data_IF_490747926372
#
_entry.id   IF_490747926372
#
_cell.length_a   1.000
_cell.length_b   1.000
_cell.length_c   1.000
_cell.angle_alpha   90.00
_cell.angle_beta   90.00
_cell.angle_gamma   90.00
#
_symmetry.space_group_name_H-M   'P 1'
#
loop_
_entity.id
_entity.type
_entity.pdbx_description
1 polymer ?
#
# COMPACT_ATOMS: atom_id res chain seq x y z
N UNK A 1 -32.94 6.17 16.00
CA UNK A 1 -31.26 6.04 16.63
C UNK A 1 -30.95 4.43 17.06
N UNK A 2 -31.98 3.96 17.62
CA UNK A 2 -31.32 2.54 18.40
C UNK A 2 -30.97 1.78 17.00
N UNK A 3 -31.88 1.51 15.87
CA UNK A 3 -31.26 1.13 15.37
C UNK A 3 -29.60 1.18 14.34
N UNK A 4 -29.24 2.42 14.06
CA UNK A 4 -28.24 3.14 13.70
C UNK A 4 -26.90 2.64 14.64
N UNK A 5 -27.22 2.76 15.70
CA UNK A 5 -26.55 2.52 17.38
C UNK A 5 -26.32 1.06 16.92
N UNK A 6 -26.97 0.10 16.58
CA UNK A 6 -27.12 -1.62 16.75
C UNK A 6 -25.79 -1.69 15.33
N UNK A 7 -26.16 -1.31 14.20
CA UNK A 7 -25.19 -1.03 12.86
C UNK A 7 -23.67 -0.64 13.04
N UNK A 8 -23.49 0.34 13.84
CA UNK A 8 -22.35 1.20 14.26
C UNK A 8 -21.49 0.36 15.02
N UNK A 9 -22.48 -0.49 16.52
CA UNK A 9 -21.55 -1.08 17.26
C UNK A 9 -21.24 -2.50 16.39
N UNK A 10 -21.51 -3.21 15.14
CA UNK A 10 -20.35 -3.95 14.35
C UNK A 10 -19.63 -3.70 13.82
N UNK A 11 -18.95 -2.54 14.25
CA UNK A 11 -17.81 -2.00 13.49
C UNK A 11 -16.71 -2.08 15.03
N UNK A 12 -17.39 -1.93 16.48
CA UNK A 12 -16.52 -2.00 17.49
C UNK A 12 -15.91 -3.57 17.67
N UNK A 13 -14.46 -3.09 17.92
CA UNK A 13 -13.80 -4.51 18.50
C UNK A 13 -13.06 -4.41 19.70
N UNK A 14 -13.48 -5.53 20.66
CA UNK A 14 -13.42 -5.68 21.84
C UNK A 14 -11.26 -5.50 22.08
N UNK A 15 -10.53 -5.19 22.92
CA UNK A 15 -9.31 -5.32 23.25
C UNK A 15 -8.95 -6.78 23.08
N UNK A 16 -9.71 -7.61 24.01
CA UNK A 16 -9.31 -8.92 24.29
C UNK A 16 -9.17 -9.73 22.52
N UNK A 17 -10.20 -9.38 22.03
CA UNK A 17 -10.46 -9.71 20.80
C UNK A 17 -9.58 -9.53 19.97
N UNK A 18 -8.74 -8.04 19.88
CA UNK A 18 -7.21 -7.53 18.71
C UNK A 18 -6.20 -8.18 19.44
N UNK A 19 -5.92 -8.28 20.73
CA UNK A 19 -4.34 -9.50 21.30
C UNK A 19 -4.85 -10.92 20.85
N UNK A 20 -6.18 -11.47 20.61
CA UNK A 20 -6.20 -12.52 20.24
C UNK A 20 -5.82 -12.83 18.45
N UNK A 21 -6.12 -11.93 17.90
CA UNK A 21 -6.22 -11.79 16.31
C UNK A 21 -4.51 -11.44 16.46
N UNK A 22 -3.93 -10.79 17.01
CA UNK A 22 -2.33 -10.46 16.94
C UNK A 22 -1.68 -11.92 17.55
N UNK A 23 -1.55 -13.08 18.02
CA UNK A 23 -1.06 -13.99 18.31
C UNK A 23 -2.01 -14.96 16.96
N UNK A 24 -2.72 -14.97 16.54
CA UNK A 24 -3.25 -15.75 15.14
C UNK A 24 -2.50 -15.09 13.89
N UNK A 25 -2.16 -13.73 13.97
CA UNK A 25 -1.35 -13.07 12.68
C UNK A 25 0.17 -13.68 12.79
N UNK A 26 0.20 -13.75 14.04
CA UNK A 26 1.91 -14.05 14.06
C UNK A 26 2.21 -15.35 14.41
N UNK A 27 1.08 -16.58 14.46
CA UNK A 27 1.20 -18.06 14.17
C UNK A 27 1.10 -17.81 12.39
N UNK A 28 0.15 -17.59 12.24
CA UNK A 28 -0.05 -17.32 10.36
C UNK A 28 1.27 -16.95 9.80
N UNK A 29 2.09 -15.94 10.03
CA UNK A 29 3.18 -15.34 9.67
C UNK A 29 4.25 -16.82 9.66
N UNK A 30 4.45 -17.32 10.78
CA UNK A 30 5.32 -18.51 11.20
C UNK A 30 5.13 -19.70 10.36
N UNK A 31 3.69 -19.74 9.97
CA UNK A 31 3.25 -21.14 9.68
C UNK A 31 3.20 -21.20 7.97
N UNK A 32 2.95 -20.08 7.60
CA UNK A 32 3.06 -19.88 6.06
C UNK A 32 4.63 -19.41 5.60
N UNK A 33 5.66 -18.93 6.21
CA UNK A 33 6.53 -18.74 6.08
C UNK A 33 7.34 -20.52 6.13
N UNK A 34 6.75 -21.36 6.63
CA UNK A 34 7.29 -22.49 6.50
C UNK A 34 6.99 -23.22 5.79
N UNK A 35 5.96 -23.21 4.94
CA UNK A 35 5.46 -24.23 3.84
C UNK A 35 6.17 -23.49 2.54
N UNK A 36 6.86 -24.34 1.31
CA UNK A 36 7.22 -24.06 -0.02
C UNK A 36 5.44 -24.26 -0.48
N UNK A 37 5.76 -23.65 -1.79
CA UNK A 37 5.13 -23.34 -3.06
C UNK A 37 3.04 -23.38 -3.04
N UNK A 38 2.77 -23.10 -2.46
CA UNK A 38 1.03 -23.04 -2.20
C UNK A 38 0.17 -21.75 -1.79
N UNK A 39 0.97 -20.82 -1.13
CA UNK A 39 0.79 -19.61 -0.52
C UNK A 39 0.71 -18.57 -1.13
N UNK A 40 -0.46 -17.52 -1.01
CA UNK A 40 -0.35 -15.54 -2.12
C UNK A 40 0.19 -15.00 -1.05
N UNK A 41 0.72 -15.59 -0.12
CA UNK A 41 1.62 -15.02 1.18
C UNK A 41 2.57 -15.15 1.46
N UNK A 42 3.81 -14.70 2.62
CA UNK A 42 4.88 -14.49 3.19
C UNK A 42 5.84 -14.88 2.02
N UNK A 43 5.56 -14.09 0.79
CA UNK A 43 6.60 -14.17 -0.36
C UNK A 43 8.13 -13.71 -0.09
N UNK A 44 9.11 -14.85 -0.84
CA UNK A 44 10.09 -14.39 -0.48
C UNK A 44 10.38 -13.41 -1.76
N UNK A 45 11.46 -12.09 -1.81
CA UNK A 45 11.71 -11.26 -2.49
C UNK A 45 12.59 -11.41 -2.82
N UNK A 46 13.89 -12.48 -2.55
CA UNK A 46 15.26 -12.30 -3.09
C UNK A 46 15.96 -11.25 -2.67
N UNK A 47 15.65 -10.13 -2.19
CA UNK A 47 16.44 -8.99 -1.31
C UNK A 47 17.25 -9.61 -0.07
N UNK A 48 18.51 -9.85 -0.26
CA UNK A 48 18.71 -10.80 0.62
C UNK A 48 19.88 -9.76 1.61
N UNK A 49 19.87 -8.14 1.50
CA UNK A 49 20.47 -7.11 2.30
C UNK A 49 19.32 -6.01 2.43
N UNK A 50 20.01 -5.22 3.63
CA UNK A 50 19.40 -4.34 4.46
C UNK A 50 20.16 -3.12 3.89
N UNK A 51 20.02 -1.83 3.47
CA UNK A 51 20.77 -0.84 3.24
C UNK A 51 21.60 0.04 4.67
N UNK A 52 22.81 0.08 4.50
CA UNK A 52 23.71 0.84 5.28
C UNK A 52 23.97 2.29 5.42
N UNK A 53 22.94 3.40 4.48
CA UNK A 53 22.67 4.11 3.98
C UNK A 53 23.81 5.24 3.73
N UNK A 54 24.69 4.36 3.19
CA UNK A 54 25.25 4.98 2.38
C UNK A 54 25.70 4.38 1.01
N UNK A 55 24.75 4.00 0.90
CA UNK A 55 24.18 4.01 -0.81
C UNK A 55 24.44 4.91 -1.37
N UNK A 56 24.85 4.85 -3.06
CA UNK A 56 25.27 5.79 -3.70
C UNK A 56 24.87 5.74 -5.39
N UNK A 57 24.62 6.88 -6.16
CA UNK A 57 24.08 6.91 -7.57
C UNK A 57 22.73 7.28 -7.54
N UNK A 58 22.51 7.17 -9.28
CA UNK A 58 21.15 7.63 -9.80
C UNK A 58 20.84 6.30 -10.47
N UNK A 59 19.93 6.22 -10.36
CA UNK A 59 18.40 5.37 -10.56
C UNK A 59 16.59 5.20 -11.16
N UNK A 60 16.82 5.08 -12.05
CA UNK A 60 15.11 5.42 -12.71
C UNK A 60 14.48 4.16 -11.84
N UNK A 61 13.25 4.40 -11.78
CA UNK A 61 12.30 3.35 -10.79
C UNK A 61 11.03 4.06 -11.40
N UNK A 62 9.87 2.20 -11.18
CA UNK A 62 8.82 2.67 -11.78
C UNK A 62 8.10 2.29 -10.79
N UNK A 63 6.78 2.81 -10.65
CA UNK A 63 5.72 2.48 -9.41
C UNK A 63 4.29 2.36 -10.36
N UNK A 64 4.17 1.13 -10.75
CA UNK A 64 2.51 0.74 -10.88
C UNK A 64 2.22 0.64 -9.57
N UNK A 65 1.04 1.70 -9.21
CA UNK A 65 0.07 1.23 -8.13
C UNK A 65 -1.43 1.23 -9.05
N UNK A 66 -2.38 1.34 -8.06
CA UNK A 66 -4.00 0.80 -8.67
C UNK A 66 -4.45 2.07 -9.38
N UNK A 67 -4.38 3.36 -9.24
CA UNK A 67 -4.54 4.08 -9.81
C UNK A 67 -3.58 5.48 -10.80
N UNK A 68 -2.35 5.01 -9.58
CA UNK A 68 -1.30 6.08 -10.95
C UNK A 68 0.06 5.41 -11.09
N UNK A 69 0.49 5.56 -12.58
CA UNK A 69 1.86 5.07 -12.57
C UNK A 69 2.72 6.49 -12.33
N UNK A 70 3.79 5.84 -11.48
CA UNK A 70 5.22 6.93 -11.21
C UNK A 70 6.28 6.39 -11.76
N UNK A 71 6.93 7.26 -12.65
CA UNK A 71 7.98 7.29 -13.17
C UNK A 71 9.19 8.02 -12.47
N UNK A 72 10.23 7.53 -11.68
CA UNK A 72 11.53 8.72 -11.02
C UNK A 72 12.28 8.49 -11.31
N UNK A 73 13.05 9.75 -11.02
CA UNK A 73 15.01 9.50 -11.30
C UNK A 73 15.28 9.51 -9.65
N UNK A 74 15.88 8.82 -9.10
CA UNK A 74 16.23 9.01 -7.86
C UNK A 74 17.56 8.79 -7.51
N UNK A 75 18.15 9.92 -6.78
CA UNK A 75 19.57 9.73 -6.78
C UNK A 75 19.70 9.66 -5.11
N UNK A 76 20.59 8.62 -4.74
CA UNK A 76 21.24 8.54 -3.14
C UNK A 76 22.43 9.13 -3.43
N UNK A 77 22.72 10.11 -1.93
CA UNK A 77 23.62 10.81 -2.42
C UNK A 77 24.56 10.37 -1.00
N UNK A 78 24.66 8.97 -0.35
CA UNK A 78 24.97 8.81 0.24
C UNK A 78 24.27 9.33 2.04
N UNK A 79 25.24 9.05 3.36
CA UNK A 79 24.74 9.74 4.01
C UNK A 79 22.97 9.73 4.63
N UNK A 80 22.71 8.74 4.33
CA UNK A 80 21.23 8.87 4.26
C UNK A 80 20.34 9.46 3.26
N UNK A 81 20.96 10.45 2.78
CA UNK A 81 20.42 11.38 1.71
C UNK A 81 19.91 11.04 0.28
N UNK A 82 18.78 11.91 -0.06
CA UNK A 82 17.66 11.24 -1.28
C UNK A 82 17.53 12.45 -2.10
N UNK A 83 17.30 12.30 -3.13
CA UNK A 83 17.16 13.31 -4.16
C UNK A 83 16.34 12.70 -5.30
N UNK A 84 14.23 13.22 -5.54
CA UNK A 84 14.05 12.43 -6.37
C UNK A 84 13.37 13.76 -7.52
N UNK A 85 13.16 12.65 -8.79
CA UNK A 85 12.24 13.66 -9.50
C UNK A 85 11.09 12.70 -10.38
N UNK A 86 10.66 13.09 -10.93
CA UNK A 86 9.05 12.20 -11.17
C UNK A 86 8.16 12.93 -12.46
N UNK A 87 7.42 11.86 -12.89
CA UNK A 87 6.29 12.07 -13.45
C UNK A 87 5.18 11.03 -13.12
N UNK A 88 4.07 11.32 -13.18
CA UNK A 88 2.86 10.65 -12.54
C UNK A 88 1.70 10.86 -13.75
N UNK A 89 1.33 9.51 -14.14
CA UNK A 89 0.31 9.47 -15.24
C UNK A 89 -1.07 8.32 -14.69
N UNK A 90 -2.15 9.17 -14.83
CA UNK A 90 -3.29 8.45 -14.68
C UNK A 90 -3.49 7.27 -15.54
N UNK A 91 -3.81 6.05 -14.98
CA UNK A 91 -3.67 4.92 -15.72
C UNK A 91 -5.26 5.12 -15.81
N UNK A 92 -5.76 4.62 -17.09
CA UNK A 92 -7.27 4.52 -17.80
C UNK A 92 -7.61 3.45 -17.56
N UNK A 93 -8.82 3.75 -17.28
CA UNK A 93 -9.76 2.26 -16.80
C UNK A 93 -9.43 1.11 -17.67
N UNK A 94 -9.58 1.16 -18.66
CA UNK A 94 -9.85 0.28 -20.22
C UNK A 94 -8.53 -0.03 -20.64
N UNK A 95 -7.04 0.21 -19.66
CA UNK A 95 -5.90 -0.09 -19.47
C UNK A 95 -5.66 -1.54 -18.30
N UNK A 96 -6.60 -1.18 -17.35
CA UNK A 96 -6.45 -2.05 -16.43
C UNK A 96 -7.45 -2.98 -16.57
N UNK A 97 -8.27 -3.09 -17.55
CA UNK A 97 -9.37 -4.30 -18.15
C UNK A 97 -9.07 -5.02 -19.42
N UNK A 98 -7.83 -4.34 -20.06
CA UNK A 98 -7.97 -4.91 -21.18
C UNK A 98 -7.05 -6.42 -21.32
N UNK A 99 -5.91 -6.53 -21.78
CA UNK A 99 -4.36 -7.24 -22.34
C UNK A 99 -3.67 -6.62 -20.89
N UNK A 100 -2.79 -8.26 -20.32
CA UNK A 100 -1.25 -7.49 -19.94
C UNK A 100 -0.50 -6.52 -21.22
N UNK A 101 -0.40 -7.02 -22.42
CA UNK A 101 0.32 -6.20 -23.24
C UNK A 101 0.08 -4.79 -23.61
N UNK A 102 -1.46 -4.31 -23.70
CA UNK A 102 -1.42 -3.13 -23.56
C UNK A 102 -1.73 -2.60 -22.69
N UNK A 103 -1.83 -3.07 -21.41
CA UNK A 103 -1.22 -2.06 -19.91
C UNK A 103 0.59 -1.89 -20.46
N UNK A 104 1.69 -3.13 -20.75
CA UNK A 104 2.85 -2.66 -20.31
C UNK A 104 3.05 -1.95 -21.84
N UNK A 105 2.11 -2.18 -22.97
CA UNK A 105 2.96 -0.94 -23.88
C UNK A 105 2.16 0.49 -23.60
N UNK A 106 1.35 0.58 -22.85
CA UNK A 106 1.29 2.29 -22.53
C UNK A 106 2.29 2.75 -21.30
N UNK A 107 2.80 1.86 -20.11
CA UNK A 107 3.79 2.07 -19.29
C UNK A 107 5.18 2.11 -19.87
N UNK A 108 5.22 1.72 -20.72
CA UNK A 108 6.42 1.81 -21.81
C UNK A 108 6.33 2.95 -22.47
N UNK A 109 5.58 3.65 -22.63
CA UNK A 109 4.85 4.83 -23.32
C UNK A 109 5.70 5.90 -22.36
N UNK A 110 4.95 5.35 -21.37
CA UNK A 110 5.23 6.65 -20.08
C UNK A 110 6.39 6.86 -19.62
N UNK A 111 7.18 5.43 -19.86
CA UNK A 111 8.93 5.44 -19.21
C UNK A 111 9.05 6.19 -20.38
N UNK A 112 9.44 5.68 -21.18
CA UNK A 112 9.86 6.52 -23.04
C UNK A 112 10.01 8.05 -22.88
N UNK A 113 8.72 8.51 -22.53
CA UNK A 113 8.17 10.01 -22.49
C UNK A 113 9.31 10.41 -21.30
N UNK A 114 8.94 10.18 -20.26
CA UNK A 114 10.06 10.66 -18.85
C UNK A 114 11.26 11.04 -19.22
N UNK A 115 11.63 9.95 -19.52
CA UNK A 115 13.14 9.70 -19.27
C UNK A 115 13.70 11.34 -19.47
N UNK A 116 13.71 11.73 -21.24
CA UNK A 116 14.04 12.70 -21.16
C UNK A 116 14.49 13.89 -20.25
N UNK A 117 12.98 14.25 -19.99
CA UNK A 117 12.70 15.62 -19.25
C UNK A 117 13.76 14.97 -17.96
N UNK A 118 13.01 13.96 -17.40
CA UNK A 118 13.73 13.47 -15.64
C UNK A 118 15.42 13.68 -15.87
N UNK A 119 15.92 13.30 -16.74
CA UNK A 119 17.33 13.35 -16.61
C UNK A 119 18.38 15.00 -17.22
N UNK A 120 16.87 15.45 -18.00
CA UNK A 120 17.41 17.46 -18.01
C UNK A 120 17.24 17.69 -16.87
N UNK A 121 16.19 17.69 -15.89
CA UNK A 121 15.79 18.04 -14.76
C UNK A 121 16.87 17.21 -13.49
N UNK A 122 17.20 16.25 -13.80
CA UNK A 122 18.74 15.54 -12.64
C UNK A 122 19.85 16.42 -13.33
N UNK A 123 20.28 17.15 -14.46
CA UNK A 123 21.23 17.96 -15.17
C UNK A 123 21.32 19.03 -14.65
N UNK A 124 20.32 19.78 -14.74
CA UNK A 124 20.01 21.29 -14.40
C UNK A 124 19.99 21.28 -12.87
N UNK A 125 19.66 20.52 -11.79
CA UNK A 125 19.20 21.08 -10.62
C UNK A 125 20.23 20.70 -9.78
N UNK A 126 21.13 19.26 -9.95
CA UNK A 126 21.95 18.16 -8.97
C UNK A 126 23.31 18.87 -9.99
N UNK A 127 23.35 18.89 -11.37
CA UNK A 127 24.63 18.69 -12.18
C UNK A 127 25.40 17.78 -12.28
N UNK A 128 24.13 16.56 -11.80
CA UNK A 128 24.98 15.04 -12.46
C UNK A 128 24.22 14.27 -13.26
N UNK A 129 24.86 13.47 -14.38
CA UNK A 129 24.03 13.01 -15.66
C UNK A 129 24.21 11.41 -15.12
N UNK A 130 23.18 10.96 -15.11
CA UNK A 130 22.66 9.06 -14.80
C UNK A 130 23.54 8.62 -16.04
N UNK A 131 24.49 7.28 -16.08
CA UNK A 131 25.04 7.07 -16.38
C UNK A 131 24.38 5.93 -16.50
N UNK A 132 24.59 5.31 -18.07
CA UNK A 132 24.21 3.82 -18.55
C UNK A 132 24.48 3.05 -18.25
N UNK A 133 24.69 1.51 -17.67
CA UNK A 133 25.46 0.28 -17.67
C UNK A 133 25.16 -0.58 -18.55
N UNK A 134 26.07 -1.39 -19.00
CA UNK A 134 26.50 -2.40 -20.29
C UNK A 134 25.56 -3.72 -19.90
N UNK A 135 24.10 -3.38 -20.63
CA UNK A 135 23.81 -5.26 -20.57
C UNK A 135 23.93 -6.01 -21.81
N UNK A 136 24.73 -6.95 -21.89
CA UNK A 136 24.82 -7.44 -23.01
C UNK A 136 25.72 -6.59 -24.22
N UNK A 137 25.12 -6.52 -25.34
CA UNK A 137 25.97 -5.72 -26.51
C UNK A 137 25.25 -4.12 -26.40
N UNK A 138 24.64 -3.58 -25.44
CA UNK A 138 23.36 -2.47 -25.28
C UNK A 138 23.65 -1.31 -23.68
N UNK A 139 24.00 -0.32 -24.26
CA UNK A 139 23.71 0.31 -23.04
C UNK A 139 22.76 1.06 -22.58
N UNK A 140 22.15 0.66 -21.68
CA UNK A 140 21.05 1.13 -20.87
C UNK A 140 20.95 1.72 -19.52
N UNK A 141 19.85 2.29 -19.53
CA UNK A 141 19.42 2.79 -17.87
C UNK A 141 19.13 1.47 -16.97
N UNK A 142 19.47 1.45 -16.27
CA UNK A 142 19.18 0.25 -15.25
C UNK A 142 17.63 1.27 -14.30
N UNK A 143 16.68 -0.10 -13.98
CA UNK A 143 14.99 0.14 -13.66
C UNK A 143 15.19 -0.32 -12.62
N UNK A 144 14.47 -0.01 -11.79
CA UNK A 144 13.66 -0.72 -10.47
C UNK A 144 12.11 -0.57 -10.79
N UNK A 145 11.70 -1.64 -10.95
CA UNK A 145 10.26 -2.46 -10.97
C UNK A 145 9.50 -2.07 -9.91
N UNK A 146 8.55 -1.55 -9.29
CA UNK A 146 7.95 -1.51 -8.23
C UNK A 146 6.35 -2.00 -8.89
N UNK A 147 6.00 -3.00 -8.71
CA UNK A 147 4.36 -3.56 -8.96
C UNK A 147 4.28 -4.28 -7.38
N UNK A 148 2.75 -3.45 -7.21
CA UNK A 148 2.76 -3.68 -6.10
C UNK A 148 1.33 -4.78 -5.97
N UNK A 149 1.81 -5.68 -6.22
CA UNK A 149 0.85 -7.24 -6.80
C UNK A 149 1.54 -8.39 -6.10
N UNK A 150 0.92 -9.39 -5.59
CA UNK A 150 1.45 -10.81 -5.54
C UNK A 150 1.95 -11.51 -6.47
N UNK A 151 3.48 -11.63 -6.30
CA UNK A 151 4.06 -12.02 -7.43
C UNK A 151 5.32 -13.27 -6.75
N UNK A 152 5.01 -14.11 -7.28
CA UNK A 152 6.40 -15.62 -6.93
C UNK A 152 7.60 -15.36 -7.13
N UNK A 153 8.48 -14.45 -6.96
CA UNK A 153 9.68 -14.33 -7.43
C UNK A 153 10.58 -15.50 -7.21
N UNK A 154 11.26 -15.91 -8.93
CA UNK A 154 12.24 -16.74 -8.86
C UNK A 154 13.46 -15.78 -8.87
N UNK A 155 13.80 -14.84 -8.73
CA UNK A 155 15.43 -13.82 -8.62
C UNK A 155 14.41 -12.81 -8.25
N UNK A 156 15.45 -11.57 -7.71
CA UNK A 156 15.27 -10.00 -6.95
C UNK A 156 14.43 -9.54 -8.75
N UNK A 157 14.92 -10.02 -9.09
CA UNK A 157 14.51 -9.25 -11.00
C UNK A 157 13.66 -10.44 -11.98
N UNK A 158 12.71 -11.13 -11.42
CA UNK A 158 12.03 -12.17 -12.70
C UNK A 158 10.92 -12.58 -11.27
N UNK A 159 10.02 -12.87 -11.84
CA UNK A 159 8.68 -12.74 -11.20
C UNK A 159 7.23 -13.52 -11.55
N UNK A 160 6.49 -14.48 -11.03
CA UNK A 160 5.40 -14.80 -11.78
C UNK A 160 4.23 -14.15 -11.08
N UNK A 161 3.20 -13.40 -11.85
CA UNK A 161 2.21 -12.85 -11.02
C UNK A 161 1.20 -14.22 -10.78
N UNK A 162 0.86 -14.00 -9.15
CA UNK A 162 -0.04 -14.85 -8.68
C UNK A 162 -1.53 -14.40 -8.93
N UNK A 163 -1.83 -13.13 -8.93
CA UNK A 163 -2.94 -12.52 -8.96
C UNK A 163 -3.59 -11.06 -8.94
N UNK A 164 -4.37 -10.61 -9.71
CA UNK A 164 -5.13 -9.20 -9.94
C UNK A 164 -5.78 -8.97 -9.15
N UNK A 165 -5.57 -7.61 -8.66
CA UNK A 165 -6.49 -7.03 -7.54
C UNK A 165 -6.74 -5.53 -7.65
N UNK A 166 -7.15 -4.80 -7.43
CA UNK A 166 -7.36 -3.49 -7.21
C UNK A 166 -7.96 -2.94 -8.03
N UNK A 167 -8.96 -3.81 -8.75
CA UNK A 167 -9.69 -3.64 -10.10
C UNK A 167 -8.89 -3.79 -11.43
N UNK A 168 -7.84 -4.28 -11.11
CA UNK A 168 -7.33 -5.19 -12.47
C UNK A 168 -7.59 -5.99 -13.01
N UNK A 169 -7.92 -6.28 -14.18
CA UNK A 169 -8.42 -7.85 -14.86
C UNK A 169 -8.11 -8.11 -16.22
N UNK A 170 -6.80 -7.52 -16.16
CA UNK A 170 -5.79 -7.85 -17.47
C UNK A 170 -5.91 -9.01 -17.91
N UNK A 171 -6.13 -9.45 -19.07
CA UNK A 171 -5.66 -11.04 -19.53
C UNK A 171 -3.85 -11.24 -19.71
N UNK A 172 -3.69 -12.58 -19.06
CA UNK A 172 -2.76 -12.94 -20.16
C UNK A 172 -1.67 -12.08 -19.12
N UNK A 173 -1.52 -11.93 -17.99
CA UNK A 173 -0.28 -11.45 -17.38
C UNK A 173 -0.48 -12.50 -16.43
N UNK A 174 -1.45 -13.01 -15.12
CA UNK A 174 -1.72 -13.90 -13.81
C UNK A 174 -0.53 -15.08 -14.54
N UNK A 175 0.59 -15.82 -14.07
CA UNK A 175 1.22 -16.93 -14.51
C UNK A 175 2.44 -16.68 -15.37
N UNK A 176 2.50 -15.36 -15.53
CA UNK A 176 3.59 -14.88 -16.49
C UNK A 176 4.26 -14.15 -15.81
N UNK A 177 6.03 -13.79 -15.92
CA UNK A 177 6.88 -12.98 -16.01
C UNK A 177 7.10 -11.81 -16.10
N UNK A 178 6.51 -11.30 -15.11
CA UNK A 178 5.74 -9.71 -15.37
C UNK A 178 7.04 -8.59 -15.88
N UNK A 179 7.96 -9.27 -15.05
CA UNK A 179 9.57 -8.20 -15.97
C UNK A 179 9.94 -8.57 -17.36
N UNK A 180 9.98 -9.95 -17.48
CA UNK A 180 9.90 -10.12 -19.37
C UNK A 180 8.43 -9.66 -19.87
N UNK A 181 7.44 -9.76 -19.87
CA UNK A 181 6.66 -8.71 -20.14
C UNK A 181 6.64 -7.22 -20.46
N UNK A 182 7.39 -6.27 -19.25
CA UNK A 182 7.11 -4.75 -19.55
C UNK A 182 8.86 -4.94 -20.37
N UNK A 183 9.37 -5.82 -19.90
CA UNK A 183 10.77 -5.30 -20.69
C UNK A 183 10.74 -5.40 -22.10
N UNK A 184 9.79 -6.85 -22.72
CA UNK A 184 9.37 -7.02 -24.02
C UNK A 184 8.97 -5.57 -25.11
N UNK A 185 7.91 -4.87 -23.89
CA UNK A 185 7.12 -3.50 -24.40
C UNK A 185 8.40 -2.75 -24.57
N UNK A 186 9.15 -2.41 -23.72
CA UNK A 186 10.41 -1.24 -23.46
C UNK A 186 11.22 -2.02 -25.04
N UNK A 187 11.64 -2.95 -24.91
CA UNK A 187 12.34 -3.45 -26.09
C UNK A 187 12.03 -2.54 -27.34
N UNK A 188 10.60 -3.53 -28.00
CA UNK A 188 9.75 -3.22 -28.70
C UNK A 188 9.62 -2.03 -29.09
N UNK A 189 9.76 -0.59 -28.47
CA UNK A 189 10.02 0.83 -28.37
C UNK A 189 11.45 0.88 -28.29
N UNK A 190 12.57 0.09 -28.57
CA UNK A 190 13.78 0.56 -28.44
C UNK A 190 13.93 2.13 -26.63
N UNK A 191 13.31 1.57 -26.17
CA UNK A 191 13.50 1.77 -25.00
C UNK A 191 15.21 1.71 -23.96
N UNK A 192 16.03 3.02 -24.26
CA UNK A 192 17.10 2.35 -23.41
C UNK A 192 16.88 1.89 -21.92
N UNK A 193 16.37 1.21 -21.99
CA UNK A 193 16.00 0.57 -20.04
C UNK A 193 16.33 -0.77 -19.98
N UNK A 194 17.04 -1.01 -18.85
CA UNK A 194 16.92 -2.47 -18.27
C UNK A 194 16.28 -2.68 -17.06
N UNK A 195 15.07 -3.51 -16.76
CA UNK A 195 14.99 -3.90 -15.29
C UNK A 195 15.80 -4.81 -14.90
N UNK A 196 16.09 -3.99 -13.55
CA UNK A 196 17.52 -4.72 -12.43
C UNK A 196 16.53 -5.31 -11.42
N UNK A 197 15.55 -4.62 -10.83
CA UNK A 197 14.93 -5.42 -9.73
C UNK A 197 13.45 -5.53 -10.14
N UNK A 198 12.73 -6.46 -9.45
CA UNK A 198 11.16 -6.29 -8.98
C UNK A 198 11.31 -6.36 -7.54
N UNK A 199 10.25 -5.04 -7.46
CA UNK A 199 9.81 -5.12 -5.29
C UNK A 199 8.22 -4.89 -5.51
N UNK A 200 7.82 -5.15 -4.20
CA UNK A 200 6.29 -4.98 -3.99
C UNK A 200 6.44 -3.28 -3.26
N UNK A 201 5.56 -2.85 -3.08
CA UNK A 201 5.63 -1.34 -2.62
C UNK A 201 5.76 -1.64 -1.28
N UNK A 202 5.49 -2.32 -0.43
CA UNK A 202 5.74 -2.63 0.74
C UNK A 202 7.44 -2.62 1.14
N UNK A 203 7.60 -3.58 0.38
CA UNK A 203 9.15 -3.68 0.63
C UNK A 203 10.03 -1.97 -0.16
N UNK A 204 9.50 -1.70 -0.91
CA UNK A 204 10.18 -0.36 -1.06
C UNK A 204 9.88 0.30 -0.01
N UNK A 205 8.65 1.07 0.92
CA UNK A 205 8.26 1.84 1.86
C UNK A 205 9.47 1.13 2.94
N UNK A 206 9.67 -0.51 3.39
CA UNK A 206 10.54 -1.00 4.11
C UNK A 206 12.31 -0.23 3.77
N UNK A 207 12.80 -0.79 2.38
CA UNK A 207 13.73 -0.02 2.47
C UNK A 207 14.28 1.09 2.02
N UNK A 208 13.44 1.59 1.96
CA UNK A 208 13.79 3.68 1.76
C UNK A 208 13.11 3.64 3.06
N UNK A 209 12.74 3.75 4.11
CA UNK A 209 13.15 3.92 5.97
C UNK A 209 14.27 2.80 5.94
N UNK A 210 14.38 2.30 6.02
CA UNK A 210 15.86 1.52 6.43
C UNK A 210 16.92 2.39 5.64
N UNK A 211 17.07 3.13 5.05
CA UNK A 211 18.49 3.62 4.03
C UNK A 211 18.25 5.01 5.22
N UNK A 212 17.19 5.15 5.45
CA UNK A 212 16.84 6.92 5.81
C UNK A 212 17.44 6.74 7.76
N UNK A 213 16.64 5.62 8.30
CA UNK A 213 16.48 5.49 9.95
C UNK A 213 17.01 4.08 10.08
N UNK A 214 17.52 4.09 11.09
CA UNK A 214 17.90 3.13 12.29
C UNK A 214 16.86 2.48 12.48
N UNK A 215 16.74 1.06 13.14
CA UNK A 215 15.96 0.40 14.07
C UNK A 215 14.72 0.21 13.11
N UNK A 216 15.11 -0.14 12.08
CA UNK A 216 13.52 -0.08 10.81
C UNK A 216 13.41 -1.76 11.14
N UNK A 217 11.79 -1.82 11.25
CA UNK A 217 11.93 -3.47 11.60
C UNK A 217 10.49 -3.98 10.49
N UNK A 218 9.43 -3.34 10.09
CA UNK A 218 8.71 -3.21 9.06
C UNK A 218 8.40 -1.74 7.80
N UNK A 219 8.29 -2.06 6.87
CA UNK A 219 7.24 -0.98 5.79
C UNK A 219 5.91 -1.80 5.17
N UNK A 220 4.92 -0.48 5.66
CA UNK A 220 3.31 -0.86 5.87
C UNK A 220 3.02 0.23 4.71
N UNK A 221 1.65 -0.53 3.93
CA UNK A 221 1.13 -0.01 2.78
C UNK A 221 -0.19 0.33 3.32
N UNK A 222 -1.08 1.29 3.38
CA UNK A 222 -2.46 1.81 3.99
C UNK A 222 -2.79 2.82 2.85
N UNK A 223 -2.97 1.93 1.38
CA UNK A 223 -3.98 2.79 0.44
C UNK A 223 -4.69 2.36 -0.65
N UNK A 224 -4.89 2.24 -1.13
CA UNK A 224 -6.31 1.13 -2.57
C UNK A 224 -6.18 0.31 -2.07
N UNK A 225 -4.50 -0.43 -1.37
CA UNK A 225 -4.91 -2.01 -0.69
C UNK A 225 -4.36 -1.77 0.93
N UNK A 226 -3.82 -2.88 1.31
CA UNK A 226 -2.94 -2.94 2.57
C UNK A 226 -2.08 -3.82 2.37
N UNK A 227 -0.83 -3.60 2.65
CA UNK A 227 0.26 -4.85 2.83
C UNK A 227 1.77 -4.47 3.89
N UNK A 228 2.32 -5.17 4.26
CA UNK A 228 3.07 -4.89 4.56
C UNK A 228 4.73 -6.08 4.40
N UNK A 229 6.01 -5.47 4.55
CA UNK A 229 6.79 -6.18 4.53
C UNK A 229 7.88 -6.05 5.63
N UNK A 230 9.30 -7.49 5.93
CA UNK A 230 9.91 -7.06 7.14
C UNK A 230 10.98 -7.94 6.51
N UNK A 231 12.17 -7.43 7.12
CA UNK A 231 13.54 -8.47 6.83
C UNK A 231 13.97 -10.00 7.55
N UNK A 232 13.51 -10.93 7.27
CA UNK A 232 14.27 -11.99 8.03
C UNK A 232 15.16 -12.50 8.34
N UNK A 233 15.57 -12.42 9.47
CA UNK A 233 17.27 -13.00 9.47
C UNK A 233 17.20 -14.90 9.50
N UNK A 234 16.10 -15.13 9.85
CA UNK A 234 16.48 -16.61 9.38
C UNK A 234 16.98 -17.27 7.58
N UNK A 235 16.00 -16.46 7.06
CA UNK A 235 16.12 -16.39 5.67
C UNK A 235 16.78 -15.88 5.05
N UNK A 236 17.07 -14.58 5.83
CA UNK A 236 18.27 -13.71 5.07
C UNK A 236 17.85 -12.86 4.10
N UNK A 237 16.31 -12.51 4.37
CA UNK A 237 15.62 -11.84 2.62
C UNK A 237 14.36 -11.28 3.55
N UNK A 238 13.98 -10.21 2.40
CA UNK A 238 12.77 -9.53 2.67
C UNK A 238 11.38 -10.14 2.39
N UNK A 239 10.90 -10.49 3.10
CA UNK A 239 9.31 -11.41 3.22
C UNK A 239 8.43 -10.23 2.70
N UNK A 240 7.93 -10.27 1.86
CA UNK A 240 6.54 -9.40 1.40
C UNK A 240 5.37 -10.52 1.94
N UNK A 241 4.64 -10.03 2.78
CA UNK A 241 3.66 -10.52 3.85
C UNK A 241 2.23 -11.28 2.75
N UNK A 242 2.21 -9.93 1.94
CA UNK A 242 1.12 -10.18 1.48
C UNK A 242 -0.53 -10.02 2.12
N UNK A 243 0.01 -9.45 3.48
CA UNK A 243 -1.25 -9.70 4.12
C UNK A 243 -2.70 -9.20 4.30
N UNK A 244 -3.09 -8.85 3.11
CA UNK A 244 -4.47 -8.26 2.62
C UNK A 244 -4.88 -9.25 2.54
N UNK A 245 -4.56 -10.87 2.35
CA UNK A 245 -4.81 -12.38 1.75
C UNK A 245 -4.80 -13.24 2.92
N UNK A 246 -4.79 -12.27 4.47
CA UNK A 246 -4.57 -13.58 5.20
C UNK A 246 -6.32 -13.68 5.72
N UNK A 247 -6.81 -14.17 5.98
CA UNK A 247 -8.45 -14.94 6.26
C UNK A 247 -8.46 -16.17 7.45
N UNK A 248 -7.89 -15.87 8.58
CA UNK A 248 -8.02 -16.19 9.77
C UNK A 248 -9.94 -16.18 9.92
N UNK A 249 -9.97 -17.64 10.15
CA UNK A 249 -11.52 -17.39 11.12
C UNK A 249 -11.84 -16.60 12.32
N UNK A 250 -11.02 -15.75 12.49
CA UNK A 250 -11.25 -14.85 13.64
C UNK A 250 -11.08 -13.70 13.36
N UNK A 251 -11.15 -13.55 11.85
CA UNK A 251 -11.48 -12.21 11.59
C UNK A 251 -13.28 -11.59 11.62
N UNK A 252 -13.53 -10.08 12.07
CA UNK A 252 -14.53 -9.67 12.66
C UNK A 252 -15.01 -9.29 11.57
N UNK A 253 -15.44 -10.36 10.58
CA UNK A 253 -16.34 -9.30 9.20
C UNK A 253 -17.98 -9.66 10.32
N UNK A 254 -18.55 -8.46 9.82
CA UNK A 254 -19.66 -8.12 10.08
C UNK A 254 -20.79 -8.56 8.79
N UNK A 255 -22.09 -8.05 8.42
CA UNK A 255 -22.78 -8.37 7.55
C UNK A 255 -22.67 -7.41 6.27
N UNK A 256 -21.76 -6.00 6.61
CA UNK A 256 -21.66 -5.23 5.64
C UNK A 256 -20.17 -5.82 4.66
N UNK A 257 -19.44 -6.34 5.30
CA UNK A 257 -18.36 -6.83 4.88
C UNK A 257 -18.70 -8.40 4.71
N UNK A 258 -19.35 -9.29 4.47
CA UNK A 258 -20.07 -9.97 3.50
C UNK A 258 -20.85 -9.75 2.57
N UNK A 259 -21.35 -8.60 2.29
CA UNK A 259 -22.44 -7.44 1.20
C UNK A 259 -21.16 -7.16 0.25
N UNK A 260 -20.01 -6.61 1.04
CA UNK A 260 -18.62 -6.10 0.31
C UNK A 260 -18.46 -6.97 -0.56
N UNK A 261 -18.10 -8.12 -0.09
CA UNK A 261 -17.24 -9.07 -0.52
C UNK A 261 -17.82 -9.33 -1.51
N UNK A 262 -19.35 -9.89 -1.59
CA UNK A 262 -19.67 -10.73 -2.45
C UNK A 262 -20.45 -9.58 -4.25
N UNK A 263 -19.84 -8.20 -3.58
CA UNK A 263 -19.84 -7.45 -5.03
C UNK A 263 -18.69 -6.96 -5.15
N UNK A 264 -17.33 -7.90 -5.22
CA UNK A 264 -16.21 -7.84 -5.20
C UNK A 264 -15.57 -8.35 -6.68
N UNK A 265 -14.84 -8.42 -7.40
CA UNK A 265 -14.02 -9.24 -8.72
C UNK A 265 -13.65 -10.66 -7.53
N UNK A 266 -13.49 -10.66 -6.35
CA UNK A 266 -11.96 -11.01 -5.61
C UNK A 266 -12.77 -11.73 -4.76
N UNK A 267 -14.21 -12.61 -4.62
CA UNK A 267 -15.01 -12.96 -3.61
C UNK A 267 -14.20 -13.62 -2.70
N UNK A 268 -14.30 -14.35 -1.33
CA UNK A 268 -13.66 -14.81 -0.60
C UNK A 268 -12.32 -14.46 -0.44
N UNK A 269 -11.70 -13.48 -1.25
CA UNK A 269 -10.28 -13.42 -1.18
C UNK A 269 -9.85 -11.67 -0.44
N UNK A 270 -8.57 -11.52 -0.22
CA UNK A 270 -8.09 -10.52 0.46
C UNK A 270 -9.27 -9.95 1.57
N UNK A 271 -9.36 -10.92 2.10
CA UNK A 271 -10.77 -10.11 3.07
C UNK A 271 -10.00 -9.25 4.51
N UNK A 272 -8.77 -9.88 4.69
CA UNK A 272 -8.52 -8.80 5.59
C UNK A 272 -7.98 -6.93 5.07
N UNK A 273 -7.79 -7.11 3.87
CA UNK A 273 -7.18 -6.10 2.85
C UNK A 273 -8.97 -5.07 2.36
N UNK A 274 -10.26 -6.09 2.56
CA UNK A 274 -11.71 -5.43 2.47
C UNK A 274 -12.04 -4.41 3.68
N UNK A 275 -11.45 -4.80 4.43
CA UNK A 275 -11.89 -4.34 6.06
C UNK A 275 -11.10 -3.11 6.42
N UNK A 276 -10.37 -2.44 5.52
CA UNK A 276 -9.01 -1.42 5.98
C UNK A 276 -9.01 -0.74 4.79
N UNK A 277 -8.45 -1.05 3.68
CA UNK A 277 -8.37 -0.33 2.53
C UNK A 277 -9.10 0.59 1.83
N UNK A 278 -8.65 1.86 1.59
CA UNK A 278 -9.39 2.94 0.93
C UNK A 278 -9.73 2.72 -0.73
N UNK A 279 -9.63 1.31 -0.99
CA UNK A 279 -10.78 1.00 -2.32
C UNK A 279 -12.69 0.67 -1.68
N UNK A 280 -12.11 0.33 -0.09
CA UNK A 280 -13.48 -0.33 0.61
C UNK A 280 -14.18 0.39 1.64
N UNK A 281 -13.41 1.17 2.08
CA UNK A 281 -13.92 1.51 3.27
C UNK A 281 -15.85 2.52 2.90
N UNK A 282 -15.19 3.82 1.75
CA UNK A 282 -16.52 4.01 0.83
C UNK A 282 -17.46 3.11 0.91
N UNK A 283 -17.18 2.04 0.39
CA UNK A 283 -18.30 1.15 0.06
C UNK A 283 -19.37 0.58 1.42
N UNK A 284 -18.35 0.34 2.52
CA UNK A 284 -18.89 -0.01 3.41
C UNK A 284 -19.27 1.15 4.16
N UNK A 285 -18.96 2.55 3.79
CA UNK A 285 -20.18 3.60 4.55
C UNK A 285 -20.77 3.82 3.75
N UNK A 286 -21.53 3.47 2.54
CA UNK A 286 -22.67 3.29 1.42
C UNK A 286 -23.25 2.18 1.86
N UNK A 287 -22.78 1.00 2.19
CA UNK A 287 -23.33 0.16 2.65
C UNK A 287 -24.45 0.45 4.04
N UNK A 288 -23.83 0.87 5.23
CA UNK A 288 -24.35 1.61 5.95
C UNK A 288 -25.29 1.97 6.02
N UNK A 289 -25.17 3.53 5.35
CA UNK A 289 -25.78 4.57 5.14
C UNK A 289 -27.33 4.09 4.27
N UNK A 290 -27.36 3.31 2.89
CA UNK A 290 -28.11 2.22 2.75
C UNK A 290 -29.32 1.79 3.71
N UNK A 291 -28.61 0.80 4.37
CA UNK A 291 -29.77 0.01 5.56
C UNK A 291 -30.48 1.14 6.67
N UNK A 292 -29.35 2.02 6.90
CA UNK A 292 -29.99 3.02 7.79
C UNK A 292 -30.50 4.63 7.43
N UNK A 293 -31.18 4.84 5.94
CA UNK A 293 -32.01 5.98 5.99
C UNK A 293 -32.92 6.78 6.77
N UNK A 294 -34.01 5.66 7.22
CA UNK A 294 -35.00 6.31 8.01
C UNK A 294 -33.81 7.26 9.34
N UNK A 295 -32.92 6.79 10.19
CA UNK A 295 -32.10 7.03 10.95
C UNK A 295 -32.32 9.17 10.45
N UNK A 296 -31.77 9.54 9.30
CA UNK A 296 -31.61 10.32 8.23
C UNK A 296 -32.87 11.08 8.68
N UNK A 297 -32.87 13.04 8.74
CA UNK A 297 -34.05 13.73 8.65
C UNK A 297 -34.11 14.30 7.22
N UNK A 298 -35.20 14.04 6.40
CA UNK A 298 -35.31 14.57 4.55
C UNK A 298 -35.42 13.42 4.08
N UNK A 299 -35.96 13.72 2.67
CA UNK A 299 -35.52 12.69 1.91
C UNK A 299 -33.82 12.29 1.50
N UNK A 300 -33.83 10.69 1.64
CA UNK A 300 -32.39 10.51 1.22
C UNK A 300 -32.42 9.98 -0.48
N UNK A 301 -31.43 10.13 -1.34
CA UNK A 301 -31.29 9.89 -2.38
C UNK A 301 -29.96 8.90 -2.52
N UNK A 302 -29.55 8.27 -1.68
CA UNK A 302 -28.18 7.97 -1.61
C UNK A 302 -28.05 6.91 -2.93
N UNK A 303 -26.34 7.18 -3.30
CA UNK A 303 -26.37 6.52 -4.49
C UNK A 303 -26.61 4.29 -4.42
N UNK A 304 -27.11 3.90 -5.22
CA UNK A 304 -27.31 2.71 -5.07
C UNK A 304 -26.22 1.31 -5.51
N UNK A 305 -25.79 2.17 -6.97
CA UNK A 305 -24.65 1.92 -7.11
C UNK A 305 -23.35 1.30 -6.25
N UNK A 306 -22.57 0.17 -6.31
CA UNK A 306 -21.54 -0.71 -5.72
C UNK A 306 -20.36 0.22 -5.88
N UNK A 307 -19.98 0.74 -5.10
CA UNK A 307 -18.43 1.89 -4.89
C UNK A 307 -18.70 3.51 -5.43
N UNK A 308 -19.94 3.39 -5.34
CA UNK A 308 -20.24 4.97 -5.91
C UNK A 308 -19.83 6.39 -4.59
N UNK A 309 -19.33 5.85 -3.83
CA UNK A 309 -18.89 6.52 -2.65
C UNK A 309 -17.61 6.20 -2.63
N UNK A 310 -16.38 6.66 -2.54
CA UNK A 310 -14.80 6.60 -2.21
C UNK A 310 -14.49 7.34 -1.20
N UNK A 311 -13.16 6.48 -0.74
CA UNK A 311 -13.11 6.87 0.76
C UNK A 311 -12.77 8.29 0.92
N UNK A 312 -12.70 9.27 -0.32
CA UNK A 312 -11.92 10.56 -0.32
C UNK A 312 -12.93 11.04 0.27
N UNK A 313 -14.41 10.64 -0.77
CA UNK A 313 -15.95 11.48 0.00
C UNK A 313 -16.20 11.07 1.20
N UNK A 314 -15.75 9.84 1.51
CA UNK A 314 -16.35 9.83 3.06
C UNK A 314 -15.42 10.35 4.12
N UNK A 315 -14.30 10.13 3.53
CA UNK A 315 -13.02 11.37 4.87
C UNK A 315 -13.16 12.91 4.30
N UNK A 316 -14.10 13.43 3.55
CA UNK A 316 -14.62 15.11 3.77
C UNK A 316 -15.18 14.43 4.54
N UNK A 317 -16.41 13.83 4.96
CA UNK A 317 -17.81 14.12 6.09
C UNK A 317 -16.97 14.15 7.65
N UNK A 318 -15.89 12.75 7.49
CA UNK A 318 -15.39 13.02 8.82
C UNK A 318 -14.36 14.14 9.20
N UNK A 319 -14.10 15.03 8.30
CA UNK A 319 -13.38 16.36 8.81
C UNK A 319 -14.40 17.38 9.19
N UNK A 320 -15.88 17.06 9.04
CA UNK A 320 -17.24 18.12 9.44
C UNK A 320 -16.97 17.76 10.64
N UNK A 321 -16.02 16.86 11.36
CA UNK A 321 -16.00 17.05 12.87
C UNK A 321 -15.18 18.06 13.73
N UNK A 322 -14.50 18.70 12.61
CA UNK A 322 -13.70 19.78 12.95
C UNK A 322 -14.13 21.17 12.52
N UNK A 323 -15.18 21.53 11.66
CA UNK A 323 -15.75 22.91 11.01
C UNK A 323 -17.15 23.18 11.13
N UNK A 324 -16.97 24.22 11.60
CA UNK A 324 -18.03 24.90 11.84
C UNK A 324 -19.11 24.57 10.67
N UNK A 325 -20.49 24.79 11.03
CA UNK A 325 -21.77 23.87 10.19
C UNK A 325 -21.37 25.60 8.96
N UNK A 326 -21.44 26.60 9.24
CA UNK A 326 -21.32 27.39 8.21
C UNK A 326 -20.29 27.43 6.97
N UNK A 327 -19.10 26.58 7.54
CA UNK A 327 -17.89 26.69 6.40
C UNK A 327 -18.74 25.26 5.46
N UNK A 328 -19.41 24.49 4.98
CA UNK A 328 -19.84 23.90 4.52
C UNK A 328 -20.91 24.30 3.45
N UNK A 329 -20.92 25.65 3.29
CA UNK A 329 -21.71 26.68 2.65
C UNK A 329 -23.13 26.25 1.99
N UNK A 330 -23.52 26.67 0.78
CA UNK A 330 -24.75 26.53 0.07
C UNK A 330 -25.23 24.96 -0.12
N UNK A 331 -24.00 23.70 0.01
CA UNK A 331 -24.37 22.45 -0.46
C UNK A 331 -25.49 22.22 0.58
N UNK A 332 -26.54 21.83 0.33
CA UNK A 332 -27.62 21.57 1.06
C UNK A 332 -28.50 20.08 1.36
N UNK A 333 -27.53 19.25 0.65
CA UNK A 333 -27.65 17.95 0.61
C UNK A 333 -26.26 16.93 -0.16
N UNK A 334 -25.50 15.80 0.48
CA UNK A 334 -24.09 15.47 0.05
C UNK A 334 -25.26 13.73 0.11
N UNK A 335 -25.01 13.09 -0.83
CA UNK A 335 -25.96 11.90 -1.58
C UNK A 335 -27.22 12.19 -1.12
N UNK A 336 -27.89 13.24 -1.35
CA UNK A 336 -29.42 13.50 -1.23
C UNK A 336 -29.29 13.61 0.33
N UNK A 337 -28.58 13.31 1.59
CA UNK A 337 -28.86 13.50 2.86
C UNK A 337 -28.55 14.69 2.90
N UNK A 338 -29.64 15.60 3.50
CA UNK A 338 -29.58 16.91 4.20
C UNK A 338 -28.73 16.97 5.45
N UNK A 339 -28.00 18.17 4.96
CA UNK A 339 -26.93 18.47 6.45
C UNK A 339 -27.05 19.14 7.75
N UNK A 340 -28.04 18.79 8.13
CA UNK A 340 -28.75 19.10 9.36
C UNK A 340 -28.03 18.77 10.45
N UNK A 341 -27.96 19.23 11.71
CA UNK A 341 -27.03 19.16 12.90
C UNK A 341 -27.06 17.50 12.87
N UNK A 342 -28.27 16.90 13.63
CA UNK A 342 -28.15 15.79 13.54
C UNK A 342 -27.76 14.52 12.62
N UNK A 343 -28.24 15.11 11.77
CA UNK A 343 -27.54 14.16 10.10
C UNK A 343 -26.01 14.20 9.89
N UNK A 344 -25.43 15.25 10.19
CA UNK A 344 -23.60 15.68 10.37
C UNK A 344 -23.49 14.61 11.42
N UNK A 345 -23.72 14.51 12.45
CA UNK A 345 -23.33 13.44 13.83
C UNK A 345 -23.52 11.98 13.39
N UNK A 346 -24.34 11.50 12.98
CA UNK A 346 -24.82 10.31 12.68
C UNK A 346 -23.47 10.12 11.24
N UNK A 347 -23.22 11.18 10.08
CA UNK A 347 -22.38 10.93 8.95
C UNK A 347 -21.06 10.11 10.02
N UNK A 348 -20.23 11.59 10.75
CA UNK A 348 -19.50 11.45 11.24
C UNK A 348 -19.13 10.15 12.51
N UNK A 349 -20.35 10.17 13.07
CA UNK A 349 -20.44 8.67 13.95
C UNK A 349 -19.95 7.64 12.99
N UNK A 350 -20.55 7.64 12.26
CA UNK A 350 -20.64 6.21 10.81
C UNK A 350 -19.13 6.23 10.28
N UNK A 351 -18.49 7.30 10.07
CA UNK A 351 -17.23 7.17 9.48
C UNK A 351 -16.20 7.20 10.67
N UNK A 352 -16.46 7.44 11.57
CA UNK A 352 -15.89 7.47 12.65
C UNK A 352 -15.76 5.45 13.76
N UNK A 353 -16.47 5.35 13.07
CA UNK A 353 -16.48 3.84 13.63
C UNK A 353 -15.81 2.89 12.58
N UNK A 354 -15.96 3.18 11.43
CA UNK A 354 -15.47 2.48 10.11
C UNK A 354 -13.81 2.86 10.05
N UNK A 355 -13.28 3.72 10.37
CA UNK A 355 -11.79 3.95 10.49
C UNK A 355 -11.10 4.02 11.98
N UNK A 356 -11.49 3.81 12.72
CA UNK A 356 -11.51 3.31 13.90
C UNK A 356 -11.12 2.03 13.98
N UNK A 357 -12.09 0.98 13.39
CA UNK A 357 -12.21 -0.13 13.08
C UNK A 357 -10.64 -0.68 11.90
N UNK A 358 -10.57 0.03 10.41
CA UNK A 358 -9.69 0.04 10.15
C UNK A 358 -7.99 0.20 10.74
N UNK A 359 -8.30 0.77 11.69
CA UNK A 359 -6.60 0.99 12.17
C UNK A 359 -6.30 0.41 13.32
N UNK A 360 -7.55 -0.56 14.07
CA UNK A 360 -7.24 -1.14 15.01
C UNK A 360 -7.13 -2.52 14.17
N UNK A 361 -7.17 -3.25 13.36
CA UNK A 361 -7.11 -4.13 12.28
C UNK A 361 -5.00 -3.99 11.67
N UNK A 362 -5.64 -2.73 11.60
CA UNK A 362 -4.07 -2.17 10.77
C UNK A 362 -3.00 -2.76 12.10
N UNK A 363 -3.22 -1.76 13.45
CA UNK A 363 -2.52 -2.28 14.63
C UNK A 363 -2.12 -3.84 14.84
N UNK A 364 -3.46 -4.65 15.04
CA UNK A 364 -3.42 -6.02 14.89
C UNK A 364 -2.20 -6.22 14.15
N UNK A 365 -2.00 -6.14 12.79
CA UNK A 365 -0.86 -6.72 12.16
C UNK A 365 0.41 -6.03 12.21
N UNK A 366 0.84 -5.13 13.09
CA UNK A 366 1.76 -4.31 13.10
C UNK A 366 2.18 -4.95 14.26
N UNK A 367 1.58 -4.97 15.20
CA UNK A 367 1.87 -5.85 16.74
C UNK A 367 2.61 -6.80 16.38
N UNK A 368 1.87 -8.09 15.65
CA UNK A 368 2.07 -9.31 15.13
C UNK A 368 3.56 -8.82 14.43
N UNK A 369 3.54 -7.94 13.57
CA UNK A 369 5.13 -7.52 13.24
C UNK A 369 6.36 -7.93 14.25
N UNK A 370 5.50 -6.66 15.05
CA UNK A 370 6.78 -6.14 16.26
C UNK A 370 7.20 -7.50 16.80
N UNK A 371 5.91 -8.00 17.31
CA UNK A 371 6.62 -9.82 18.27
C UNK A 371 7.33 -10.66 17.27
N UNK A 372 7.16 -11.00 15.89
CA UNK A 372 7.64 -11.61 15.15
C UNK A 372 9.24 -11.12 14.58
N UNK A 373 9.49 -10.13 14.39
CA UNK A 373 10.78 -9.37 14.10
C UNK A 373 11.55 -9.08 15.35
N UNK A 374 10.72 -8.43 16.29
CA UNK A 374 11.32 -7.66 17.54
C UNK A 374 11.94 -6.73 17.28
N UNK A 375 12.80 -5.97 18.42
CA UNK A 375 13.89 -4.93 18.06
C UNK A 375 14.50 -4.73 19.66
N UNK A 376 15.63 -4.45 19.32
CA UNK A 376 16.51 -3.16 20.26
C UNK A 376 15.68 -3.23 21.71
N UNK A 377 16.25 -3.76 22.83
CA UNK A 377 15.49 -3.17 23.58
C UNK A 377 15.74 -1.55 24.43
N UNK A 378 14.60 -0.94 25.07
CA UNK A 378 15.20 0.38 25.30
C UNK A 378 15.17 1.68 24.38
N UNK A 379 15.20 0.90 23.04
CA UNK A 379 15.60 1.74 21.89
C UNK A 379 14.69 2.21 21.11
N UNK A 380 14.49 3.60 19.85
CA UNK A 380 13.24 3.39 19.24
C UNK A 380 13.47 2.47 18.34
N UNK A 381 11.84 1.95 17.86
CA UNK A 381 12.10 0.99 17.11
C UNK A 381 11.07 1.98 15.96
N UNK A 382 11.35 1.79 14.57
CA UNK A 382 10.73 2.17 13.69
C UNK A 382 9.74 1.21 12.89
N UNK A 383 8.54 1.62 12.22
CA UNK A 383 7.59 1.12 11.36
C UNK A 383 7.23 2.45 9.93
N UNK A 384 7.85 1.93 8.68
CA UNK A 384 7.51 2.85 8.01
C UNK A 384 5.96 2.43 7.87
N UNK A 385 5.54 3.51 7.39
CA UNK A 385 4.02 3.43 6.55
C UNK A 385 3.84 4.71 5.36
N UNK A 386 3.57 3.89 4.35
CA UNK A 386 2.81 4.65 3.15
C UNK A 386 1.43 4.85 3.09
N UNK A 387 1.08 5.35 1.92
CA UNK A 387 -0.64 5.57 2.08
C UNK A 387 -1.58 6.42 2.13
N UNK A 388 -2.91 6.89 1.31
CA UNK A 388 -3.62 7.62 1.70
C UNK A 388 -4.39 7.61 2.45
N UNK A 389 -4.41 6.34 3.24
CA UNK A 389 -5.07 6.22 4.16
C UNK A 389 -4.81 7.14 5.86
N UNK A 390 -3.26 6.51 6.11
CA UNK A 390 -2.58 6.78 7.03
C UNK A 390 -2.75 8.90 7.11
N UNK A 391 -2.35 8.92 5.72
CA UNK A 391 -2.18 10.58 5.97
C UNK A 391 -2.97 11.12 5.59
N UNK A 392 -4.05 10.93 4.96
CA UNK A 392 -5.36 11.75 5.14
C UNK A 392 -6.44 11.88 5.41
N UNK A 393 -6.58 10.62 5.93
CA UNK A 393 -8.06 10.42 7.11
C UNK A 393 -7.04 11.18 8.32
N UNK A 394 -7.97 12.40 8.78
CA UNK A 394 -7.59 12.54 10.14
C UNK A 394 -8.07 12.07 11.26
N UNK A 395 -6.61 12.36 12.66
CA UNK A 395 -6.56 11.14 13.46
C UNK A 395 -6.63 9.84 13.18
N UNK A 396 -6.56 9.48 11.92
CA UNK A 396 -5.69 8.08 12.05
C UNK A 396 -4.66 7.38 12.21
N UNK A 397 -3.25 8.10 12.39
CA UNK A 397 -1.90 8.13 13.15
C UNK A 397 -2.35 8.38 14.42
N UNK A 398 -2.73 8.85 15.16
CA UNK A 398 -3.65 8.95 16.52
C UNK A 398 -3.64 7.59 17.03
N UNK A 399 -4.99 7.50 16.25
CA UNK A 399 -5.97 6.11 16.20
C UNK A 399 -5.10 4.83 16.46
N UNK A 400 -4.27 4.53 15.65
CA UNK A 400 -3.17 3.54 15.16
C UNK A 400 -2.67 3.38 16.42
N UNK A 401 -1.86 4.35 16.87
CA UNK A 401 -0.85 4.25 18.12
C UNK A 401 -1.64 3.89 19.51
N UNK A 402 -2.67 4.65 19.41
CA UNK A 402 -3.30 4.20 20.45
C UNK A 402 -3.83 2.64 20.48
N UNK A 403 -4.23 2.15 19.55
CA UNK A 403 -4.63 0.61 19.46
C UNK A 403 -3.30 -0.48 19.44
N UNK A 404 -2.10 0.21 18.82
CA UNK A 404 -0.59 -0.36 19.48
C UNK A 404 -0.66 -0.51 20.65
N UNK A 405 -0.76 0.46 21.19
CA UNK A 405 -0.47 0.78 22.78
C UNK A 405 -1.37 -0.23 23.50
N UNK A 406 -2.42 -0.06 22.93
CA UNK A 406 -3.40 -0.80 24.21
C UNK A 406 -3.34 -2.98 23.45
N UNK A 407 -2.63 -3.04 22.37
CA UNK A 407 -2.66 -4.56 22.08
C UNK A 407 -1.28 -4.42 22.85
N UNK A 408 -0.35 -3.98 22.64
CA UNK A 408 0.97 -4.68 22.95
C UNK A 408 1.26 -4.49 24.54
N UNK A 409 2.36 -4.80 25.19
CA UNK A 409 2.51 -4.58 26.43
C UNK A 409 3.10 -3.35 27.22
N UNK A 410 3.16 -3.05 28.35
CA UNK A 410 4.10 -1.31 28.49
C UNK A 410 5.46 -1.22 28.12
N UNK A 411 5.81 -2.88 28.22
CA UNK A 411 7.38 -2.42 28.00
C UNK A 411 7.78 -2.23 26.45
N UNK A 412 6.73 -2.15 25.33
CA UNK A 412 6.71 -1.84 23.86
C UNK A 412 6.69 -0.76 23.75
N UNK A 413 7.00 0.79 24.58
CA UNK A 413 6.73 1.50 24.37
C UNK A 413 7.67 2.15 23.38
N UNK A 414 8.71 2.16 22.83
CA UNK A 414 9.14 2.46 21.94
C UNK A 414 9.12 2.61 20.32
N UNK A 415 7.59 1.99 19.69
CA UNK A 415 7.81 2.01 18.63
C UNK A 415 6.99 3.22 18.22
N UNK A 416 7.60 3.61 17.09
CA UNK A 416 7.13 4.56 16.08
C UNK A 416 6.95 4.37 14.69
N UNK A 417 5.37 4.70 14.54
CA UNK A 417 4.87 4.52 12.97
C UNK A 417 4.92 5.56 12.82
N UNK A 418 6.17 5.94 11.17
CA UNK A 418 6.67 7.40 11.25
C UNK A 418 5.92 7.00 9.19
N UNK A 419 5.73 8.36 9.06
CA UNK A 419 5.10 8.27 7.66
C UNK A 419 6.63 8.06 6.62
N UNK A 420 6.28 7.46 5.42
CA UNK A 420 7.00 7.44 4.32
C UNK A 420 7.06 7.85 2.91
N UNK A 421 7.32 9.24 2.84
CA UNK A 421 7.05 9.57 1.37
C UNK A 421 7.66 8.71 0.32
N UNK A 422 7.43 8.71 -0.97
CA UNK A 422 7.74 8.17 -1.79
C UNK A 422 8.75 6.57 -1.49
N UNK A 423 8.00 6.05 -0.62
CA UNK A 423 8.63 4.63 -0.11
C UNK A 423 9.43 4.01 -1.33
N UNK A 424 7.95 3.23 -2.41
CA UNK A 424 8.47 2.38 -3.59
C UNK A 424 9.24 3.03 -4.25
N UNK A 425 9.24 4.12 -4.43
CA UNK A 425 10.45 4.89 -5.55
C UNK A 425 11.93 4.87 -5.20
N UNK A 426 12.03 5.45 -3.71
CA UNK A 426 13.67 5.31 -3.11
C UNK A 426 13.79 3.70 -2.85
N UNK A 427 12.85 3.03 -1.99
CA UNK A 427 13.63 1.84 -1.63
C UNK A 427 13.55 0.87 -3.05
N UNK A 428 12.80 1.22 -3.99
CA UNK A 428 13.46 0.63 -5.57
C UNK A 428 14.53 0.76 -6.25
N UNK A 429 15.00 2.01 -5.90
CA UNK A 429 16.14 2.64 -6.27
C UNK A 429 17.84 2.40 -5.28
N UNK A 430 17.52 2.15 -4.37
CA UNK A 430 17.75 1.49 -2.88
C UNK A 430 18.48 -0.11 -3.15
N UNK A 431 16.83 -0.48 -3.81
CA UNK A 431 17.95 -2.12 -3.67
C UNK A 431 18.04 -2.22 -5.29
N UNK A 432 17.96 -1.48 -6.33
CA UNK A 432 18.60 -1.64 -7.41
C UNK A 432 20.33 -1.50 -7.52
N UNK A 433 20.34 -0.17 -6.24
CA UNK A 433 21.92 0.40 -5.73
C UNK A 433 22.81 -0.92 -5.52
N UNK A 434 22.35 -1.71 -4.20
CA UNK A 434 22.36 -2.81 -3.78
C UNK A 434 22.93 -4.29 -4.34
N UNK A 435 21.91 -4.32 -5.02
CA UNK A 435 22.10 -5.37 -6.51
C UNK A 435 23.50 -5.13 -7.34
N UNK A 436 23.10 -3.92 -8.08
CA UNK A 436 24.36 -3.52 -8.64
C UNK A 436 25.37 -3.69 -8.55
N UNK A 437 25.82 -2.73 -6.95
CA UNK A 437 27.17 -2.92 -6.11
C UNK A 437 27.70 -4.42 -6.14
N UNK A 438 26.80 -5.10 -6.00
CA UNK A 438 26.83 -6.59 -5.44
C UNK A 438 27.66 -7.92 -6.77
N UNK A 439 26.83 -7.59 -7.81
CA UNK A 439 27.59 -7.24 -8.88
C UNK A 439 28.24 -6.68 -9.84
N UNK A 440 28.85 -5.57 -9.23
CA UNK A 440 30.28 -5.24 -9.53
C UNK A 440 30.35 -3.50 -10.26
N UNK A 441 28.82 -3.31 -10.61
CA UNK A 441 28.44 -2.75 -11.67
C UNK A 441 28.16 -1.16 -11.17
N UNK A 442 28.37 -0.83 -10.11
CA UNK A 442 27.73 0.69 -9.38
C UNK A 442 28.68 1.44 -10.43
#
# INVERSE_FOLDING_TARGET
>A
MESLGEGTELFHLQKEKLREMTVVFLKEFYEKLGTEGRHTTMLDTHVPFMPTGQETGTFLTLDVGGTNLRVCCVSLLGDRKTKSYYRVFRIPAEKKTGTGRELFDFVAACIEKSIPELLRELEEKQKVKMKTKRFGDKQKYPLSFTFSFPVEQKTISSGKLLSLSKGFTCSGMVGEDIVELLQSSLDARNTPVQIVTLINDSVGTLMSAAYKKNNVIAGVVIGTGTNAAYFDESKKTVINTEWGDFRPSILPRNVYDGRLDESTENRESHLFEKMISGKYLGELFRLVLADHQDAFEGETSLPETPFAVDTAEMSEFFRMKEQPIENFGTKKKIFGVELTKKNRELLVRICEKIYRRSASLVAVGISALYLKVGGPKNQKINISIDGSIYSKIIQYATVLNDYIAEILPEDSYNIVVTEESDGSSIGGAVVAALKLEKEGLT
#
